data_IF_429738099848
#
_entry.id   IF_429738099848
#
_cell.length_a   1.000
_cell.length_b   1.000
_cell.length_c   1.000
_cell.angle_alpha   90.00
_cell.angle_beta   90.00
_cell.angle_gamma   90.00
#
_symmetry.space_group_name_H-M   'P 1'
#
loop_
_entity.id
_entity.type
_entity.pdbx_description
1 polymer ?
#
# COMPACT_ATOMS: atom_id res chain seq x y z
N UNK A 1 8.54 -28.25 -42.77
CA UNK A 1 7.47 -26.89 -42.84
C UNK A 1 7.97 -25.88 -41.68
N UNK A 2 8.62 -25.12 -41.91
CA UNK A 2 9.36 -24.77 -40.60
C UNK A 2 9.35 -22.90 -40.60
N UNK A 3 10.12 -22.57 -41.84
CA UNK A 3 10.23 -20.81 -41.86
C UNK A 3 8.72 -20.25 -41.53
N UNK A 4 7.90 -20.33 -42.20
CA UNK A 4 6.52 -19.81 -41.38
C UNK A 4 5.74 -19.25 -40.46
N UNK A 5 5.99 -20.89 -39.31
CA UNK A 5 5.98 -21.07 -37.74
C UNK A 5 6.76 -19.62 -37.26
N UNK A 6 8.09 -19.78 -37.82
CA UNK A 6 9.13 -19.15 -36.96
C UNK A 6 8.91 -17.34 -37.06
N UNK A 7 8.76 -16.68 -38.27
CA UNK A 7 7.77 -15.64 -38.82
C UNK A 7 6.84 -15.11 -37.60
N UNK A 8 5.51 -16.11 -37.30
CA UNK A 8 4.42 -15.57 -37.16
C UNK A 8 4.90 -15.79 -35.25
N UNK A 9 5.55 -16.48 -35.10
CA UNK A 9 5.87 -16.65 -33.55
C UNK A 9 7.13 -15.10 -33.16
N UNK A 10 7.95 -14.57 -34.13
CA UNK A 10 8.46 -13.19 -33.82
C UNK A 10 7.65 -12.42 -34.17
N UNK A 11 6.70 -12.79 -35.59
CA UNK A 11 5.83 -11.42 -34.89
C UNK A 11 4.96 -10.88 -34.03
N UNK A 12 4.56 -12.16 -33.49
CA UNK A 12 3.67 -11.91 -32.71
C UNK A 12 4.28 -11.62 -30.99
N UNK A 13 5.76 -12.15 -30.71
CA UNK A 13 6.85 -11.50 -29.98
C UNK A 13 7.30 -9.57 -29.95
N UNK A 14 7.04 -9.54 -31.29
CA UNK A 14 6.87 -8.02 -32.00
C UNK A 14 6.11 -7.08 -31.45
N UNK A 15 4.63 -7.76 -31.32
CA UNK A 15 3.39 -6.94 -30.92
C UNK A 15 3.58 -6.57 -29.55
N UNK A 16 4.12 -7.70 -28.34
CA UNK A 16 4.50 -7.92 -26.85
C UNK A 16 5.37 -6.78 -26.56
N UNK A 17 6.62 -6.44 -27.53
CA UNK A 17 7.15 -5.83 -27.62
C UNK A 17 7.22 -4.04 -27.62
N UNK A 18 5.89 -3.87 -27.73
CA UNK A 18 5.99 -2.26 -27.62
C UNK A 18 4.54 -2.11 -26.37
N UNK A 19 5.03 -2.95 -25.08
CA UNK A 19 4.92 -2.60 -23.80
C UNK A 19 5.83 -1.51 -22.91
N UNK A 20 5.96 -0.55 -23.90
CA UNK A 20 7.11 0.64 -23.22
C UNK A 20 6.39 1.66 -22.70
N UNK A 21 6.03 1.36 -21.52
CA UNK A 21 5.89 2.81 -20.26
C UNK A 21 5.15 3.84 -20.52
N UNK A 22 3.46 3.55 -21.25
CA UNK A 22 2.11 4.50 -21.16
C UNK A 22 2.07 4.71 -19.81
N UNK A 23 2.74 5.75 -19.08
CA UNK A 23 2.32 6.33 -17.57
C UNK A 23 0.74 6.50 -17.67
N UNK A 24 0.28 5.06 -16.54
CA UNK A 24 -1.30 5.80 -16.17
C UNK A 24 -1.82 6.86 -16.19
N UNK A 25 -2.61 7.40 -16.70
CA UNK A 25 -3.20 8.59 -16.69
C UNK A 25 -3.55 8.73 -14.97
N UNK A 26 -3.44 10.17 -14.20
CA UNK A 26 -3.79 10.53 -13.10
C UNK A 26 -5.27 10.19 -12.56
N UNK A 27 -6.13 9.88 -13.60
CA UNK A 27 -7.46 9.65 -13.46
C UNK A 27 -7.52 8.06 -13.10
N UNK A 28 -6.46 6.96 -14.00
CA UNK A 28 -6.77 5.78 -14.19
C UNK A 28 -6.17 5.48 -12.66
N UNK A 29 -4.91 6.06 -12.05
CA UNK A 29 -4.66 5.76 -10.67
C UNK A 29 -6.02 6.44 -9.89
N UNK A 30 -6.42 7.52 -9.71
CA UNK A 30 -6.78 7.61 -8.37
C UNK A 30 -8.79 6.91 -8.67
N UNK A 31 -8.94 6.06 -9.91
CA UNK A 31 -9.81 5.25 -10.05
C UNK A 31 -9.29 4.01 -9.36
N UNK A 32 -8.53 3.35 -9.64
CA UNK A 32 -7.50 2.06 -9.03
C UNK A 32 -7.40 2.70 -7.56
N UNK A 33 -7.11 3.76 -7.39
CA UNK A 33 -6.51 3.74 -5.40
C UNK A 33 -7.77 3.75 -5.30
N UNK A 34 -8.88 4.41 -5.26
CA UNK A 34 -10.25 4.58 -4.88
C UNK A 34 -10.81 2.89 -4.80
N UNK A 35 -10.69 2.21 -5.73
CA UNK A 35 -11.44 1.32 -5.58
C UNK A 35 -10.42 0.06 -4.63
N UNK A 36 -9.42 0.13 -4.58
CA UNK A 36 -8.42 -0.80 -3.90
C UNK A 36 -8.77 -0.11 -2.66
N UNK A 37 -8.70 1.27 -2.07
CA UNK A 37 -8.99 1.30 -0.85
C UNK A 37 -10.72 1.09 -0.14
N UNK A 38 -11.61 1.20 -1.02
CA UNK A 38 -12.60 1.01 -0.84
C UNK A 38 -12.88 -0.66 -0.10
N UNK A 39 -11.98 -1.36 -1.30
CA UNK A 39 -12.35 -2.97 -0.76
C UNK A 39 -11.37 -2.94 0.51
N UNK A 40 -9.97 -2.63 1.03
CA UNK A 40 -9.73 -2.87 1.79
C UNK A 40 -10.05 -2.58 3.23
N UNK A 41 -11.38 -1.50 3.10
CA UNK A 41 -12.23 -0.82 3.92
C UNK A 41 -13.21 -2.22 4.42
N UNK A 42 -13.85 -2.23 3.48
CA UNK A 42 -14.84 -3.35 3.37
C UNK A 42 -14.00 -4.58 4.20
N UNK A 43 -13.25 -5.36 3.41
CA UNK A 43 -12.60 -6.63 3.99
C UNK A 43 -11.76 -6.28 5.87
N UNK A 44 -11.44 -4.99 6.22
CA UNK A 44 -11.45 -4.62 7.12
C UNK A 44 -12.29 -5.00 8.07
N UNK A 45 -13.37 -4.33 7.68
CA UNK A 45 -14.67 -4.20 8.49
C UNK A 45 -15.43 -5.58 8.67
N UNK A 46 -14.72 -6.73 7.23
CA UNK A 46 -15.27 -8.07 7.91
C UNK A 46 -14.88 -8.97 9.29
N UNK A 47 -13.45 -8.47 9.46
CA UNK A 47 -12.59 -9.07 10.36
C UNK A 47 -12.70 -9.29 11.76
N UNK A 48 -14.20 -8.65 12.16
CA UNK A 48 -14.72 -7.90 13.68
C UNK A 48 -14.00 -7.75 14.65
N UNK A 49 -13.41 -6.81 13.88
CA UNK A 49 -12.37 -6.08 14.77
C UNK A 49 -12.61 -5.42 16.01
N UNK A 50 -12.73 -6.04 17.50
CA UNK A 50 -13.53 -5.00 18.35
C UNK A 50 -12.37 -4.26 18.80
N UNK A 51 -12.48 -3.13 18.98
CA UNK A 51 -11.30 -1.97 19.23
C UNK A 51 -11.47 -2.03 20.68
N UNK A 52 -9.75 -2.45 21.10
CA UNK A 52 -9.62 -2.39 22.41
C UNK A 52 -8.98 -1.31 22.21
N UNK A 53 -9.26 -0.48 22.92
CA UNK A 53 -8.15 1.46 22.86
C UNK A 53 -7.41 0.93 23.57
N UNK A 54 -5.82 1.01 23.04
CA UNK A 54 -4.76 0.34 23.82
C UNK A 54 -4.12 2.07 23.66
N UNK A 55 -3.71 2.54 24.81
CA UNK A 55 -3.26 3.79 25.50
C UNK A 55 -1.68 3.11 24.81
N UNK A 56 -0.77 4.31 23.99
CA UNK A 56 0.71 3.93 24.03
C UNK A 56 1.08 2.72 23.09
N UNK A 57 0.22 2.47 21.97
CA UNK A 57 0.61 2.47 20.45
C UNK A 57 0.51 2.74 19.30
N UNK A 58 -0.22 4.09 19.74
CA UNK A 58 -0.66 5.26 19.47
C UNK A 58 0.94 5.62 18.37
N UNK A 59 1.97 5.67 18.94
CA UNK A 59 3.70 6.40 19.31
C UNK A 59 3.86 5.63 17.95
N UNK A 60 3.88 4.44 17.43
CA UNK A 60 4.65 3.45 16.64
C UNK A 60 3.45 2.88 15.53
N UNK A 61 2.64 3.46 15.14
CA UNK A 61 1.48 3.04 14.23
C UNK A 61 1.51 4.78 13.07
N UNK A 62 1.82 4.89 11.80
CA UNK A 62 1.74 6.10 11.18
C UNK A 62 0.48 6.53 10.72
N UNK A 63 0.29 7.51 11.04
CA UNK A 63 -1.54 8.57 10.99
C UNK A 63 -2.39 8.46 12.15
N UNK A 64 -1.29 8.06 13.30
CA UNK A 64 -1.84 8.07 14.88
C UNK A 64 -2.46 9.34 15.13
N UNK A 65 -2.96 10.53 14.40
CA UNK A 65 -4.07 11.32 14.86
C UNK A 65 -5.20 11.08 13.78
N UNK A 66 -6.26 11.16 14.34
CA UNK A 66 -7.49 11.59 13.23
C UNK A 66 -7.28 12.66 12.60
N UNK A 67 -6.52 13.48 13.07
CA UNK A 67 -6.50 14.92 12.02
C UNK A 67 -5.57 15.10 11.43
N UNK A 68 -3.93 14.15 11.16
CA UNK A 68 -3.24 14.30 10.72
C UNK A 68 -3.35 14.27 8.98
N UNK A 69 -3.00 16.09 8.23
CA UNK A 69 -3.87 15.55 6.65
C UNK A 69 -3.09 14.51 5.73
N UNK A 70 -3.47 14.05 4.63
CA UNK A 70 -2.70 12.98 3.74
C UNK A 70 -1.81 14.16 3.34
N UNK A 71 -0.81 13.87 3.44
CA UNK A 71 0.61 14.41 2.66
C UNK A 71 1.03 13.77 0.85
N UNK A 72 1.30 14.40 0.37
CA UNK A 72 1.66 13.97 -1.38
C UNK A 72 2.10 12.21 -1.35
N UNK A 73 1.79 12.44 -2.83
CA UNK A 73 2.06 10.87 -3.44
C UNK A 73 3.30 9.98 -2.32
N UNK A 74 4.39 10.93 -2.12
CA UNK A 74 5.87 9.86 -1.24
C UNK A 74 5.07 9.11 -0.17
N UNK A 75 4.71 10.08 1.15
CA UNK A 75 4.15 9.68 2.06
C UNK A 75 3.23 9.22 2.24
N UNK A 76 2.21 9.09 0.83
CA UNK A 76 0.98 7.97 0.72
C UNK A 76 2.20 6.60 0.46
N UNK A 77 3.07 6.28 -0.17
CA UNK A 77 3.33 5.01 -0.37
C UNK A 77 4.15 4.88 0.77
N UNK A 78 5.03 5.87 1.25
CA UNK A 78 5.62 4.96 2.46
C UNK A 78 4.61 4.54 3.82
N UNK A 79 3.89 5.00 4.40
CA UNK A 79 2.53 5.00 5.10
C UNK A 79 1.97 3.24 4.23
N UNK A 80 1.67 3.55 2.85
CA UNK A 80 1.44 2.01 2.92
C UNK A 80 2.33 1.40 2.39
N UNK A 81 3.68 1.02 2.56
CA UNK A 81 5.07 0.41 2.48
C UNK A 81 4.86 -0.22 3.98
N UNK A 82 4.93 0.63 4.86
CA UNK A 82 4.64 0.72 6.38
C UNK A 82 3.28 -0.52 6.58
N UNK A 83 2.42 -0.25 6.27
CA UNK A 83 0.99 -1.32 6.37
C UNK A 83 1.23 -2.78 5.92
N UNK A 84 2.04 -2.79 4.18
CA UNK A 84 2.02 -3.76 3.56
C UNK A 84 3.06 -4.66 4.80
N UNK A 85 4.31 -4.20 5.23
CA UNK A 85 5.19 -4.74 6.32
C UNK A 85 4.67 -5.12 7.75
N UNK A 86 3.78 -4.24 7.75
CA UNK A 86 3.18 -5.00 8.95
C UNK A 86 1.96 -5.88 8.91
N UNK A 87 1.18 -5.91 8.17
CA UNK A 87 -0.01 -7.47 7.59
C UNK A 87 1.03 -8.29 7.26
N UNK A 88 2.01 -8.20 6.91
CA UNK A 88 3.15 -9.52 6.43
C UNK A 88 3.52 -10.06 7.66
N UNK A 89 3.97 -9.06 8.76
CA UNK A 89 4.51 -9.60 10.28
C UNK A 89 3.18 -10.14 11.07
N UNK A 90 1.93 -9.92 10.90
CA UNK A 90 1.16 -10.14 11.77
C UNK A 90 0.44 -12.00 11.27
N UNK A 91 0.94 -11.92 9.83
CA UNK A 91 1.47 -13.46 9.44
C UNK A 91 -0.15 -14.03 10.03
N UNK A 92 -1.27 -13.79 8.83
CA UNK A 92 -2.68 -14.33 9.35
C UNK A 92 -3.56 -14.75 8.06
N UNK A 93 -3.68 -16.16 7.57
CA UNK A 93 -4.41 -16.30 6.77
C UNK A 93 -5.33 -15.53 6.49
N UNK A 94 -6.58 -14.61 7.17
CA UNK A 94 -7.17 -13.81 7.42
C UNK A 94 -7.10 -12.43 6.68
N UNK A 95 -5.49 -12.24 7.07
CA UNK A 95 -5.28 -11.01 5.97
C UNK A 95 -4.68 -11.37 4.90
N UNK A 96 -4.86 -12.13 3.62
CA UNK A 96 -3.61 -12.97 2.66
C UNK A 96 -4.43 -11.76 1.84
N UNK A 97 -5.60 -11.85 1.96
CA UNK A 97 -6.12 -10.75 0.83
C UNK A 97 -5.97 -9.60 1.25
N UNK A 98 -5.90 -8.68 2.44
CA UNK A 98 -5.75 -7.54 2.24
C UNK A 98 -4.19 -7.08 2.56
N UNK A 99 -3.10 -8.46 2.72
CA UNK A 99 -1.62 -7.92 2.08
C UNK A 99 -1.88 -8.35 0.77
N UNK A 100 -2.03 -8.69 -0.30
CA UNK A 100 -2.33 -8.61 -2.00
C UNK A 100 -2.88 -6.93 -1.95
N UNK A 101 -4.19 -6.86 -1.41
CA UNK A 101 -4.45 -5.36 -1.87
C UNK A 101 -3.62 -4.11 -1.86
N UNK A 102 -3.30 -4.50 -0.91
CA UNK A 102 -1.58 -3.58 -0.02
C UNK A 102 -0.61 -3.38 -0.74
N UNK A 103 -0.11 -4.63 -0.90
CA UNK A 103 1.00 -4.91 -2.13
C UNK A 103 0.55 -4.50 -3.65
N UNK A 104 -0.58 -4.10 -4.07
CA UNK A 104 -0.92 -4.05 -5.70
C UNK A 104 -1.01 -2.53 -5.37
N UNK A 105 -2.00 -1.55 -4.19
CA UNK A 105 -2.21 -0.32 -4.07
C UNK A 105 -0.44 0.33 -3.84
N UNK A 106 0.54 -0.33 -3.05
CA UNK A 106 1.58 0.19 -2.81
C UNK A 106 2.25 0.09 -4.85
N UNK A 107 2.39 -1.00 -5.04
CA UNK A 107 3.18 -0.72 -6.29
C UNK A 107 2.29 -0.07 -7.54
N UNK A 108 1.22 -0.16 -7.64
CA UNK A 108 0.33 1.08 -8.47
C UNK A 108 1.32 2.56 -8.23
N UNK A 109 1.12 2.99 -6.63
CA UNK A 109 1.48 3.84 -6.27
C UNK A 109 2.85 4.72 -6.68
N UNK A 110 4.17 3.53 -6.30
CA UNK A 110 5.30 3.74 -7.02
C UNK A 110 5.62 3.92 -8.09
N UNK A 111 4.40 2.82 -8.95
CA UNK A 111 4.86 3.50 -10.49
C UNK A 111 4.44 4.30 -10.87
N UNK A 112 3.12 4.98 -10.60
CA UNK A 112 3.05 6.75 -10.58
C UNK A 112 4.14 7.35 -10.37
N UNK A 113 4.42 7.37 -9.08
CA UNK A 113 5.48 8.43 -8.39
C UNK A 113 6.39 8.47 -9.15
N UNK A 114 7.53 6.89 -10.05
CA UNK A 114 8.37 7.18 -10.33
C UNK A 114 7.93 7.76 -11.68
N UNK A 115 6.73 7.61 -12.18
CA UNK A 115 6.10 8.56 -14.03
C UNK A 115 5.90 9.82 -13.42
N UNK A 116 5.71 10.10 -12.73
CA UNK A 116 5.44 11.55 -11.86
C UNK A 116 5.95 12.91 -11.13
N UNK A 117 6.61 12.12 -10.24
CA UNK A 117 8.05 12.74 -9.46
C UNK A 117 9.10 12.54 -10.06
N UNK A 118 10.03 13.63 -10.97
CA UNK A 118 10.85 14.12 -11.47
C UNK A 118 11.91 13.94 -10.11
N UNK A 119 12.95 13.33 -10.14
CA UNK A 119 14.18 13.23 -8.81
C UNK A 119 14.07 12.68 -7.46
N UNK A 120 13.05 11.93 -7.00
CA UNK A 120 12.68 11.31 -5.65
C UNK A 120 13.44 9.60 -6.17
N UNK A 121 14.68 9.84 -5.46
CA UNK A 121 15.16 8.16 -5.80
C UNK A 121 14.36 7.61 -4.43
N UNK A 122 13.95 6.63 -4.83
CA UNK A 122 13.36 5.92 -3.35
C UNK A 122 14.24 5.55 -2.10
N UNK A 123 14.81 6.20 -1.10
CA UNK A 123 14.95 5.81 0.04
C UNK A 123 14.74 5.13 0.64
N UNK A 124 15.38 3.54 0.30
CA UNK A 124 14.92 2.78 0.76
C UNK A 124 14.73 2.87 2.49
N UNK A 125 13.77 2.92 2.71
CA UNK A 125 13.57 2.51 4.27
C UNK A 125 14.01 1.48 5.06
N UNK A 126 14.45 1.47 5.78
CA UNK A 126 15.27 0.17 5.94
C UNK A 126 14.55 -0.82 6.68
N UNK A 127 14.74 -2.01 6.42
CA UNK A 127 14.16 -3.24 6.94
C UNK A 127 14.03 -3.57 8.58
N UNK A 128 15.05 -3.32 9.52
CA UNK A 128 15.44 -3.39 10.51
C UNK A 128 14.91 -3.23 11.23
N UNK A 129 13.95 -1.77 11.63
CA UNK A 129 13.37 -1.07 13.13
C UNK A 129 12.01 -1.83 13.37
N UNK A 130 10.96 -2.33 12.64
CA UNK A 130 9.88 -2.35 12.66
C UNK A 130 9.02 -3.32 13.53
N UNK A 131 9.93 -4.87 13.05
CA UNK A 131 9.77 -5.81 13.90
C UNK A 131 10.74 -6.09 14.83
N UNK A 132 11.67 -5.65 15.54
CA UNK A 132 11.86 -5.56 16.59
C UNK A 132 11.33 -4.13 17.57
N UNK A 133 10.66 -3.09 16.91
CA UNK A 133 9.89 -2.45 18.02
C UNK A 133 8.10 -3.00 18.02
N UNK A 134 7.88 -3.99 17.26
CA UNK A 134 6.76 -4.35 17.12
C UNK A 134 6.71 -5.39 18.56
N UNK A 135 7.55 -6.47 18.40
CA UNK A 135 8.27 -7.40 19.33
C UNK A 135 8.34 -6.76 20.52
N UNK A 136 9.36 -5.58 21.11
CA UNK A 136 8.99 -4.67 22.17
C UNK A 136 7.70 -4.60 22.66
N UNK A 137 7.00 -3.96 21.86
CA UNK A 137 5.58 -3.37 22.03
C UNK A 137 5.04 -4.92 22.82
N UNK A 138 4.98 -5.72 22.05
CA UNK A 138 3.94 -7.25 22.29
C UNK A 138 4.55 -7.73 23.72
N UNK A 139 5.70 -7.41 23.92
CA UNK A 139 6.44 -8.02 25.15
C UNK A 139 6.15 -6.96 26.61
N UNK A 140 5.93 -5.77 26.08
CA UNK A 140 5.94 -4.99 27.06
C UNK A 140 4.24 -4.41 27.53
N UNK A 141 3.21 -4.62 26.49
CA UNK A 141 2.51 -4.87 26.76
C UNK A 141 0.98 -5.75 27.11
N UNK A 142 1.57 -7.11 26.41
CA UNK A 142 1.03 -8.03 26.19
C UNK A 142 -0.52 -7.74 25.20
N UNK A 143 0.00 -7.37 24.30
CA UNK A 143 -0.97 -6.76 23.36
C UNK A 143 -1.11 -7.63 21.83
N UNK A 144 -1.83 -7.84 21.44
CA UNK A 144 -1.72 -8.28 19.71
C UNK A 144 -2.12 -6.54 19.31
N UNK A 145 -0.63 -6.40 18.51
CA UNK A 145 -0.66 -5.63 17.52
C UNK A 145 -2.11 -4.64 16.31
N UNK A 146 -2.27 -6.49 15.89
CA UNK A 146 -3.38 -6.58 14.84
C UNK A 146 -4.95 -5.56 14.77
N UNK A 147 -5.35 -5.63 15.87
CA UNK A 147 -6.59 -5.19 15.65
C UNK A 147 -6.53 -3.83 15.84
N UNK A 148 -5.61 -3.14 16.37
CA UNK A 148 -5.34 -1.55 16.49
C UNK A 148 -4.77 -0.97 15.23
N UNK A 149 -3.57 -1.95 14.35
CA UNK A 149 -2.96 -1.43 13.35
C UNK A 149 -4.06 -1.59 12.19
N UNK A 150 -5.25 -2.55 12.29
CA UNK A 150 -5.94 -2.81 10.71
C UNK A 150 -6.67 -1.68 11.13
N UNK A 151 -7.62 -1.62 12.54
CA UNK A 151 -8.19 0.12 12.54
C UNK A 151 -7.21 1.29 12.23
N UNK A 152 -6.21 1.03 12.35
CA UNK A 152 -5.51 2.59 11.55
C UNK A 152 -5.31 2.42 10.23
N UNK A 153 -5.01 1.52 9.73
CA UNK A 153 -5.24 1.12 8.20
C UNK A 153 -6.39 1.59 7.94
N UNK A 154 -7.58 1.26 8.27
CA UNK A 154 -9.12 1.77 7.99
C UNK A 154 -9.20 3.54 7.58
N UNK A 155 -8.84 3.68 9.05
CA UNK A 155 -9.12 5.25 9.23
C UNK A 155 -8.21 6.00 8.05
N UNK A 156 -6.82 5.25 8.02
CA UNK A 156 -5.97 5.97 7.24
C UNK A 156 -6.68 6.12 5.69
N UNK A 157 -6.96 5.09 5.13
CA UNK A 157 -8.10 4.54 4.06
C UNK A 157 -9.23 5.55 3.37
N UNK A 158 -9.50 5.74 4.57
CA UNK A 158 -11.24 6.65 4.91
C UNK A 158 -10.59 7.81 4.38
N UNK A 159 -9.58 8.66 5.31
CA UNK A 159 -8.65 9.93 4.81
C UNK A 159 -8.52 9.90 3.40
N UNK A 160 -7.52 8.78 2.83
CA UNK A 160 -7.54 8.70 1.43
C UNK A 160 -8.47 8.86 0.44
N UNK A 161 -9.82 8.19 0.96
CA UNK A 161 -10.56 8.24 -0.29
C UNK A 161 -11.12 9.30 -0.25
N UNK A 162 -10.71 10.80 0.53
CA UNK A 162 -11.03 12.01 1.05
C UNK A 162 -10.66 13.05 0.36
N UNK A 163 -8.97 12.27 -0.29
CA UNK A 163 -8.03 13.25 -0.49
C UNK A 163 -7.37 12.59 -1.82
N UNK A 164 -7.87 11.88 -2.55
CA UNK A 164 -7.33 11.48 -4.12
C UNK A 164 -6.72 12.68 -4.41
N UNK A 165 -6.65 13.47 -4.53
CA UNK A 165 -6.39 14.77 -5.10
C UNK A 165 -4.70 14.80 -4.94
N UNK A 166 -4.53 13.91 -3.49
CA UNK A 166 -3.03 14.35 -2.56
C UNK A 166 -2.32 13.06 -3.75
N UNK A 167 -2.46 12.66 -4.63
CA UNK A 167 -2.06 11.14 -5.42
C UNK A 167 -1.18 12.60 -6.50
N UNK A 168 -1.32 13.59 -6.64
CA UNK A 168 -1.21 14.63 -7.80
C UNK A 168 0.59 15.29 -7.40
N UNK A 169 0.41 15.14 -6.29
CA UNK A 169 1.94 16.01 -5.13
C UNK A 169 2.77 15.47 -4.54
N UNK A 170 3.73 15.88 -5.43
CA UNK A 170 5.62 15.34 -4.99
C UNK A 170 6.19 15.92 -3.84
N UNK A 171 5.58 16.65 -2.72
CA UNK A 171 6.80 17.05 -2.08
C UNK A 171 6.46 16.18 -0.72
#
# INVERSE_FOLDING_TARGET
>A
MDCSMALLVSSLLALFSVGAGASLSLHVVRTKVKDLAQTMVIRIKKLDISPNLIEGVDSFLPAAAVDQPIEGLPSIVETMGFYQDLLLFLDSADLKQLVEDASTMRGLLENWMMSHCSGRQQKQTGEGGLSEALKDTTRKYGLSVGPVALNRLKGYLGRLLLNLDQLNYCY
#
